data_IF_197409516217
#
_entry.id   IF_197409516217
#
_cell.length_a   1.000
_cell.length_b   1.000
_cell.length_c   1.000
_cell.angle_alpha   90.00
_cell.angle_beta   90.00
_cell.angle_gamma   90.00
#
_symmetry.space_group_name_H-M   'P 1'
#
loop_
_entity.id
_entity.type
_entity.pdbx_description
1 polymer ?
#
# COMPACT_ATOMS: atom_id res chain seq x y z
N UNK A 1 -8.12 -1.18 19.82
CA UNK A 1 -9.29 -0.59 19.13
C UNK A 1 -8.77 0.24 18.39
N UNK A 2 -9.43 0.80 16.76
CA UNK A 2 -8.58 1.73 16.20
C UNK A 2 -9.22 3.01 16.00
N UNK A 3 -8.80 3.84 16.09
CA UNK A 3 -9.44 5.48 15.97
C UNK A 3 -8.43 6.40 14.99
N UNK A 4 -9.35 7.10 14.37
CA UNK A 4 -8.88 7.77 13.18
C UNK A 4 -9.37 9.23 13.88
N UNK A 5 -8.39 10.04 13.99
CA UNK A 5 -9.07 11.47 14.43
C UNK A 5 -8.68 12.57 13.63
N UNK A 6 -9.63 13.20 12.53
CA UNK A 6 -9.39 14.37 11.66
C UNK A 6 -9.18 15.46 12.42
N UNK A 7 -8.05 16.49 12.15
CA UNK A 7 -7.60 17.82 12.61
C UNK A 7 -7.77 18.72 11.06
N UNK A 8 -7.05 19.60 10.83
CA UNK A 8 -6.71 21.11 10.46
C UNK A 8 -5.74 20.98 9.87
N UNK A 9 -4.97 20.59 10.57
CA UNK A 9 -3.57 19.97 10.58
C UNK A 9 -3.56 18.77 9.60
N UNK A 10 -4.21 17.67 10.14
CA UNK A 10 -3.86 16.19 9.16
C UNK A 10 -5.15 15.32 9.81
N UNK A 11 -4.06 14.23 9.70
CA UNK A 11 -5.20 12.58 10.20
C UNK A 11 -4.24 11.73 10.83
N UNK A 12 -4.80 11.70 12.05
CA UNK A 12 -3.87 10.57 13.29
C UNK A 12 -4.52 9.60 13.64
N UNK A 13 -3.82 8.40 12.73
CA UNK A 13 -4.36 7.10 13.10
C UNK A 13 -3.80 6.50 14.28
N UNK A 14 -4.60 5.76 14.70
CA UNK A 14 -4.38 5.21 16.09
C UNK A 14 -4.52 3.68 15.34
N UNK A 15 -3.59 2.56 15.56
CA UNK A 15 -4.11 1.29 15.52
C UNK A 15 -3.43 0.30 16.06
N UNK A 16 -4.59 -0.75 16.54
CA UNK A 16 -3.72 -2.06 17.59
C UNK A 16 -3.41 -3.11 16.74
N UNK A 17 -2.49 -3.08 16.53
CA UNK A 17 -1.83 -4.12 15.82
C UNK A 17 -1.05 -5.15 16.53
N UNK A 18 -1.44 -6.52 16.35
CA UNK A 18 -0.97 -8.01 17.11
C UNK A 18 0.88 -7.91 16.11
N UNK A 19 1.56 -7.75 16.91
CA UNK A 19 2.98 -8.37 16.60
C UNK A 19 3.71 -8.56 18.28
N UNK A 20 3.69 -10.51 17.13
CA UNK A 20 4.65 -11.48 17.82
C UNK A 20 3.76 -11.72 19.19
N UNK A 21 2.43 -11.92 18.66
CA UNK A 21 1.11 -12.45 19.99
C UNK A 21 1.41 -11.12 20.96
N UNK A 22 1.33 -10.15 20.90
CA UNK A 22 1.35 -8.99 21.81
C UNK A 22 0.73 -7.44 20.89
N UNK A 23 -0.70 -7.18 21.51
CA UNK A 23 -1.38 -5.91 20.81
C UNK A 23 -0.45 -4.97 21.18
N UNK A 24 0.47 -4.01 19.76
CA UNK A 24 0.86 -2.96 19.80
C UNK A 24 0.25 -2.06 18.82
N UNK A 25 0.49 -1.01 19.84
CA UNK A 25 -0.10 0.46 19.47
C UNK A 25 0.66 1.34 18.63
N UNK A 26 0.30 1.81 17.41
CA UNK A 26 0.93 2.45 16.35
C UNK A 26 -0.13 3.12 16.13
N UNK A 27 0.74 4.64 15.84
CA UNK A 27 0.52 5.98 15.96
C UNK A 27 1.07 6.54 14.40
N UNK A 28 0.07 6.67 13.61
CA UNK A 28 0.45 7.08 12.39
C UNK A 28 -0.18 8.44 12.16
N UNK A 29 0.69 9.64 11.76
CA UNK A 29 0.25 11.20 11.37
C UNK A 29 0.16 11.52 10.15
N UNK A 30 -0.57 11.52 8.68
CA UNK A 30 -1.10 11.35 7.84
C UNK A 30 -1.42 12.87 7.42
N UNK A 31 -0.89 13.11 6.31
CA UNK A 31 -1.11 14.59 5.49
C UNK A 31 -2.85 13.80 4.77
N UNK A 32 -3.17 15.05 4.47
CA UNK A 32 -4.95 14.99 3.82
C UNK A 32 -4.20 14.12 2.08
N UNK A 33 -3.26 14.64 1.89
CA UNK A 33 -2.69 14.43 0.22
C UNK A 33 -2.42 13.03 0.50
N UNK A 34 -1.48 12.73 1.36
CA UNK A 34 -0.94 11.23 1.37
C UNK A 34 -2.53 10.24 1.64
N UNK A 35 -3.33 10.51 2.98
CA UNK A 35 -4.87 9.71 3.32
C UNK A 35 -5.68 9.44 1.89
N UNK A 36 -5.56 10.89 1.25
CA UNK A 36 -6.06 10.53 0.15
C UNK A 36 -5.57 9.80 -1.34
N UNK A 37 -4.09 9.70 -1.34
CA UNK A 37 -3.31 8.93 -2.44
C UNK A 37 -2.96 7.40 -1.97
N UNK A 38 -3.19 7.22 -0.30
CA UNK A 38 -3.46 5.81 0.29
C UNK A 38 -5.15 5.18 -0.38
N UNK A 39 -4.93 4.54 -1.63
CA UNK A 39 -6.14 4.20 -1.98
C UNK A 39 -6.85 2.64 -1.08
N UNK A 40 -6.10 2.15 -0.66
CA UNK A 40 -6.17 0.84 0.04
C UNK A 40 -7.31 1.35 1.20
N UNK A 41 -7.02 2.20 2.33
CA UNK A 41 -7.42 2.77 3.64
C UNK A 41 -8.97 2.56 2.77
N UNK A 42 -9.74 1.08 3.31
CA UNK A 42 -11.07 0.81 3.40
C UNK A 42 -11.43 0.68 4.95
N UNK A 43 -11.85 1.85 5.61
CA UNK A 43 -12.35 2.16 6.69
C UNK A 43 -13.81 1.75 7.42
N UNK A 44 -14.04 0.13 7.64
CA UNK A 44 -15.37 -0.10 8.51
C UNK A 44 -15.74 0.97 9.80
N UNK A 45 -16.11 1.91 9.66
CA UNK A 45 -16.41 2.70 10.29
C UNK A 45 -17.61 2.34 11.63
N UNK A 46 -17.58 2.40 12.56
CA UNK A 46 -18.46 1.58 13.65
C UNK A 46 -19.17 3.27 14.19
N UNK A 47 -18.31 4.44 14.47
CA UNK A 47 -18.65 5.63 14.66
C UNK A 47 -18.42 6.69 14.20
N UNK A 48 -18.92 7.62 14.42
CA UNK A 48 -18.10 9.13 14.28
C UNK A 48 -18.66 9.95 15.13
N UNK A 49 -17.97 10.85 15.91
CA UNK A 49 -18.26 11.69 16.58
C UNK A 49 -17.97 12.95 16.59
N UNK A 50 -18.54 14.26 15.97
CA UNK A 50 -17.93 15.24 16.21
C UNK A 50 -17.73 16.01 17.31
N UNK A 51 -16.60 16.61 17.49
CA UNK A 51 -16.06 16.90 18.78
C UNK A 51 -15.64 18.79 18.29
N UNK A 52 -15.19 19.20 19.27
CA UNK A 52 -14.07 20.36 19.12
C UNK A 52 -13.21 20.66 20.14
N UNK A 53 -12.32 21.41 20.01
CA UNK A 53 -10.87 20.87 20.65
C UNK A 53 -10.43 21.99 21.67
N UNK A 54 -9.68 22.46 22.43
CA UNK A 54 -9.18 23.21 23.64
C UNK A 54 -9.07 24.68 22.77
N UNK A 55 -9.13 24.72 21.60
CA UNK A 55 -9.01 25.95 20.95
C UNK A 55 -10.03 26.30 19.99
N UNK A 56 -11.32 25.37 19.94
CA UNK A 56 -12.32 26.08 19.06
C UNK A 56 -12.44 25.28 17.82
N UNK A 57 -10.98 24.01 17.08
CA UNK A 57 -11.05 23.85 16.26
C UNK A 57 -11.90 22.35 16.10
N UNK A 58 -12.74 22.15 15.14
CA UNK A 58 -13.18 20.98 14.79
C UNK A 58 -12.79 19.57 14.76
N UNK A 59 -13.25 18.52 15.26
CA UNK A 59 -12.40 17.59 15.28
C UNK A 59 -13.22 16.96 14.79
N UNK A 60 -13.21 15.24 14.44
CA UNK A 60 -13.71 14.06 13.88
C UNK A 60 -13.17 12.95 14.45
N UNK A 61 -13.69 12.28 15.56
CA UNK A 61 -13.05 10.73 15.61
C UNK A 61 -14.05 10.14 15.28
N UNK A 62 -13.17 9.03 14.69
CA UNK A 62 -13.85 7.57 13.57
C UNK A 62 -13.29 6.25 14.33
N UNK A 63 -14.33 6.02 15.08
CA UNK A 63 -14.23 4.87 15.86
C UNK A 63 -14.06 3.72 14.57
N UNK A 64 -13.48 2.88 14.52
CA UNK A 64 -12.71 1.38 13.44
C UNK A 64 -13.47 0.17 14.19
N UNK A 65 -14.66 -0.37 13.23
CA UNK A 65 -14.78 -1.53 14.16
C UNK A 65 -13.77 -2.56 13.69
N UNK A 66 -12.80 -2.83 14.43
CA UNK A 66 -11.90 -3.90 14.79
C UNK A 66 -12.39 -5.48 14.90
N UNK A 67 -13.40 -5.77 14.26
CA UNK A 67 -13.97 -6.92 14.10
C UNK A 67 -14.02 -7.03 12.49
N UNK A 68 -12.69 -7.29 12.22
CA UNK A 68 -12.13 -7.87 10.85
C UNK A 68 -13.24 -8.49 9.72
N UNK A 69 -13.15 -7.32 8.60
CA UNK A 69 -13.84 -7.96 7.61
C UNK A 69 -13.09 -9.31 6.90
N UNK A 70 -13.89 -10.24 7.32
CA UNK A 70 -13.69 -11.63 7.04
C UNK A 70 -13.27 -11.26 5.80
N UNK A 71 -11.92 -10.95 4.82
CA UNK A 71 -11.61 -11.67 3.79
C UNK A 71 -12.21 -12.55 3.23
N UNK A 72 -13.13 -12.05 1.76
CA UNK A 72 -13.99 -12.63 1.21
C UNK A 72 -12.44 -13.95 0.68
N UNK A 73 -11.53 -15.33 1.19
CA UNK A 73 -10.84 -16.13 0.98
C UNK A 73 -11.49 -16.66 -0.56
N UNK A 74 -10.79 -15.79 -1.20
CA UNK A 74 -10.30 -15.81 -2.56
C UNK A 74 -8.66 -16.86 -1.77
N UNK A 75 -8.54 -18.09 -2.00
CA UNK A 75 -7.43 -18.51 -1.89
C UNK A 75 -6.51 -18.18 -3.14
N UNK A 76 -5.93 -17.18 -3.07
CA UNK A 76 -4.83 -16.94 -4.47
C UNK A 76 -4.02 -17.84 -3.72
N UNK A 77 -3.50 -18.69 -3.90
CA UNK A 77 -2.19 -19.62 -3.77
C UNK A 77 -1.28 -19.08 -4.09
N UNK A 78 -0.03 -18.95 -2.59
CA UNK A 78 1.09 -18.38 -2.92
C UNK A 78 1.59 -18.82 -3.36
N UNK A 79 2.32 -18.68 -4.83
CA UNK A 79 3.27 -18.90 -5.58
C UNK A 79 4.36 -19.18 -4.81
N UNK A 80 4.53 -20.27 -4.79
CA UNK A 80 5.91 -21.44 -3.64
C UNK A 80 7.18 -20.63 -4.39
N UNK A 81 6.89 -19.89 -5.77
CA UNK A 81 7.75 -19.91 -6.53
C UNK A 81 7.99 -18.12 -6.46
N UNK A 82 7.67 -17.40 -5.88
CA UNK A 82 8.18 -15.96 -6.06
C UNK A 82 9.04 -15.90 -4.66
N UNK A 83 9.99 -14.97 -5.71
CA UNK A 83 11.74 -15.15 -4.71
C UNK A 83 11.63 -14.42 -3.64
N UNK A 84 12.56 -14.29 -2.61
CA UNK A 84 12.06 -13.60 -1.66
C UNK A 84 12.88 -12.11 -1.82
N UNK A 85 12.45 -11.01 -1.31
CA UNK A 85 12.44 -9.36 -1.33
C UNK A 85 13.90 -9.37 -0.84
N UNK A 86 14.96 -9.12 -2.01
CA UNK A 86 16.51 -8.89 -0.98
C UNK A 86 15.68 -7.98 -0.23
N UNK A 87 17.06 -8.03 1.22
CA UNK A 87 17.22 -7.50 2.28
C UNK A 87 17.97 -6.38 1.89
N UNK A 88 17.93 -4.85 1.82
CA UNK A 88 18.46 -3.83 2.12
C UNK A 88 18.07 -2.99 3.37
N UNK A 89 19.14 -2.28 3.82
CA UNK A 89 19.13 -1.59 5.12
C UNK A 89 18.52 -0.73 4.72
N UNK A 90 17.47 0.06 5.97
CA UNK A 90 16.24 0.77 5.51
C UNK A 90 17.14 2.39 5.68
N UNK A 91 18.09 2.11 5.94
CA UNK A 91 19.72 3.57 6.27
C UNK A 91 19.80 3.81 4.51
N UNK A 92 19.61 2.78 3.96
CA UNK A 92 20.45 3.22 2.64
C UNK A 92 18.68 3.32 1.41
N UNK A 93 18.09 3.44 1.69
CA UNK A 93 16.82 3.73 1.33
C UNK A 93 16.41 4.86 1.28
N UNK A 94 15.91 5.72 0.26
CA UNK A 94 15.27 7.28 0.34
C UNK A 94 13.56 6.94 1.40
N UNK A 95 13.79 7.98 2.46
CA UNK A 95 13.05 7.58 3.26
C UNK A 95 11.70 7.91 2.94
N UNK A 96 11.17 8.18 1.90
CA UNK A 96 9.78 8.28 0.79
C UNK A 96 9.66 6.80 0.35
N UNK A 97 10.66 5.67 -0.07
CA UNK A 97 10.79 4.64 -0.48
C UNK A 97 10.41 3.59 0.38
N UNK A 98 10.81 3.69 1.34
CA UNK A 98 11.09 2.65 2.90
C UNK A 98 9.35 2.36 3.04
N UNK A 99 8.38 2.90 3.02
CA UNK A 99 7.06 2.27 3.18
C UNK A 99 6.54 1.77 1.66
N UNK A 100 7.15 1.76 0.57
CA UNK A 100 6.93 0.43 -0.10
C UNK A 100 8.17 -0.59 0.01
N UNK A 101 8.86 -0.09 0.10
CA UNK A 101 9.91 -1.59 0.06
C UNK A 101 9.08 -2.28 1.12
N UNK A 102 9.21 -1.84 2.48
CA UNK A 102 8.76 -2.44 3.69
C UNK A 102 7.44 -3.52 3.23
N UNK A 103 6.61 -2.93 2.44
CA UNK A 103 5.38 -3.68 2.02
C UNK A 103 5.35 -4.77 1.10
N UNK A 104 6.51 -5.20 0.29
CA UNK A 104 6.82 -5.24 -0.96
C UNK A 104 6.62 -7.23 -0.15
N UNK A 105 6.49 -7.76 1.30
CA UNK A 105 6.59 -8.49 1.36
C UNK A 105 5.11 -9.51 2.12
N UNK A 106 4.45 -8.02 2.09
CA UNK A 106 3.29 -8.43 2.47
C UNK A 106 2.21 -9.19 1.64
N UNK A 107 1.54 -9.45 1.89
CA UNK A 107 0.36 -10.25 0.61
C UNK A 107 -0.98 -9.50 0.64
N UNK A 108 -1.25 -8.63 1.69
CA UNK A 108 -2.20 -7.87 1.65
C UNK A 108 -2.07 -6.63 1.24
N UNK A 109 -1.00 -6.17 0.66
CA UNK A 109 -0.29 -4.84 0.41
C UNK A 109 0.02 -4.81 -1.57
N UNK A 110 -0.59 -3.56 -2.04
CA UNK A 110 -0.64 -3.72 -3.79
C UNK A 110 1.21 -3.66 -3.56
N UNK A 111 1.65 -3.08 -3.00
CA UNK A 111 3.17 -3.37 -3.58
C UNK A 111 3.51 -4.84 -3.77
N UNK A 112 2.94 -5.49 -2.78
CA UNK A 112 3.17 -6.91 -3.06
C UNK A 112 2.64 -7.77 -4.14
N UNK A 113 1.47 -7.49 -4.30
CA UNK A 113 0.37 -8.04 -5.51
C UNK A 113 1.15 -7.19 -6.58
N UNK A 114 1.66 -6.17 -6.55
CA UNK A 114 2.13 -5.38 -7.35
C UNK A 114 3.46 -6.19 -8.59
N UNK A 115 4.48 -6.59 -7.23
CA UNK A 115 5.68 -7.40 -7.87
C UNK A 115 5.40 -8.89 -8.21
N UNK A 116 4.14 -9.31 -7.82
CA UNK A 116 3.67 -10.53 -7.97
C UNK A 116 3.01 -11.02 -9.47
N UNK A 117 2.11 -9.58 -9.35
CA UNK A 117 1.55 -9.60 -11.04
C UNK A 117 2.78 -9.36 -12.36
N UNK A 118 3.69 -8.64 -12.04
CA UNK A 118 5.27 -8.87 -12.50
C UNK A 118 6.05 -9.74 -12.70
N UNK A 119 6.66 -10.73 -11.71
CA UNK A 119 7.40 -11.87 -11.28
C UNK A 119 5.84 -12.87 -12.69
N UNK A 120 4.62 -13.02 -12.20
CA UNK A 120 3.90 -14.01 -13.06
C UNK A 120 3.81 -14.11 -14.56
N UNK A 121 3.51 -12.34 -14.81
CA UNK A 121 3.44 -11.84 -16.31
C UNK A 121 5.29 -11.84 -17.12
N UNK A 122 6.30 -12.45 -16.19
CA UNK A 122 7.75 -11.82 -17.10
C UNK A 122 7.62 -10.52 -17.53
N UNK A 123 7.07 -10.25 -18.39
CA UNK A 123 7.06 -9.16 -19.30
C UNK A 123 5.64 -8.69 -19.57
N UNK A 124 5.18 -7.31 -18.94
CA UNK A 124 4.09 -6.65 -19.66
C UNK A 124 4.46 -5.33 -19.69
N UNK A 125 3.54 -4.21 -20.14
CA UNK A 125 3.18 -2.69 -20.34
C UNK A 125 2.16 -2.43 -19.01
N UNK A 126 2.80 -0.99 -18.34
CA UNK A 126 2.52 -0.41 -16.97
C UNK A 126 0.61 -0.48 -17.40
N UNK A 127 0.28 -0.07 -18.81
CA UNK A 127 -1.51 -0.10 -18.88
C UNK A 127 -2.16 -1.85 -18.21
N UNK A 128 -1.24 -2.48 -18.76
CA UNK A 128 -1.90 -4.21 -18.42
C UNK A 128 -1.58 -4.46 -17.14
N UNK A 129 -0.43 -3.51 -16.23
CA UNK A 129 -0.39 -3.67 -14.79
C UNK A 129 -1.18 -3.23 -14.14
N UNK A 130 -1.68 -1.83 -14.37
CA UNK A 130 -2.76 -1.59 -13.89
C UNK A 130 -4.28 -2.14 -14.06
N UNK A 131 -4.42 -2.92 -15.43
CA UNK A 131 -5.18 -3.41 -15.54
C UNK A 131 -5.44 -4.89 -14.31
N UNK A 132 -4.67 -5.29 -14.45
CA UNK A 132 -4.66 -6.36 -13.30
C UNK A 132 -4.62 -6.08 -11.61
N UNK A 133 -4.33 -5.22 -11.15
CA UNK A 133 -4.60 -4.61 -10.66
C UNK A 133 -5.62 -4.13 -9.83
N UNK A 134 -6.37 -3.55 -10.82
CA UNK A 134 -7.93 -3.10 -10.72
C UNK A 134 -8.63 -4.10 -10.51
N UNK A 135 -8.59 -5.60 -10.96
CA UNK A 135 -9.36 -6.95 -11.28
C UNK A 135 -8.91 -7.47 -10.32
N UNK A 136 -7.36 -7.31 -9.61
CA UNK A 136 -7.39 -8.02 -8.07
C UNK A 136 -7.50 -7.28 -6.82
N UNK A 137 -8.63 -6.03 -6.83
CA UNK A 137 -9.22 -5.60 -6.48
C UNK A 137 -8.60 -3.75 -5.34
N UNK A 138 -7.98 -3.50 -6.79
CA UNK A 138 -7.64 -2.29 -6.31
C UNK A 138 -8.15 -1.22 -6.86
N UNK A 139 -9.28 -0.61 -6.90
CA UNK A 139 -10.17 -0.21 -7.51
C UNK A 139 -9.69 1.65 -7.65
N UNK A 140 -8.62 1.71 -6.81
CA UNK A 140 -8.14 3.44 -7.17
C UNK A 140 -6.69 3.00 -8.13
N UNK A 141 -6.76 1.92 -8.84
CA UNK A 141 -5.68 1.88 -9.83
C UNK A 141 -6.62 1.36 -11.53
N UNK A 142 -6.31 2.39 -12.19
CA UNK A 142 -7.26 2.71 -13.44
C UNK A 142 -6.40 2.44 -14.61
N UNK A 143 -6.40 1.58 -15.76
CA UNK A 143 -5.84 2.07 -16.80
C UNK A 143 -6.21 3.50 -17.23
N UNK A 144 -5.12 4.22 -18.15
CA UNK A 144 -5.51 5.47 -18.34
C UNK A 144 -5.17 6.66 -16.85
N UNK A 145 -4.91 6.36 -15.94
CA UNK A 145 -4.98 7.03 -14.98
C UNK A 145 -3.49 7.21 -13.55
N UNK A 146 -2.92 8.05 -13.53
CA UNK A 146 -1.48 8.08 -12.76
C UNK A 146 -1.97 7.30 -11.79
N UNK A 147 -1.26 6.89 -10.92
CA UNK A 147 -1.35 6.20 -9.60
C UNK A 147 0.36 6.06 -8.96
N UNK A 148 0.18 6.99 -7.80
CA UNK A 148 1.68 7.80 -7.49
C UNK A 148 2.08 6.06 -6.49
N UNK A 149 0.99 5.35 -6.05
CA UNK A 149 1.46 4.55 -5.41
C UNK A 149 1.89 3.20 -5.98
N UNK A 150 1.77 2.79 -6.75
CA UNK A 150 1.89 1.97 -8.31
C UNK A 150 3.58 2.78 -8.80
N UNK A 151 3.54 4.12 -9.13
CA UNK A 151 4.88 4.75 -9.61
C UNK A 151 6.20 4.27 -8.32
N UNK A 152 5.45 4.48 -7.34
CA UNK A 152 6.38 4.60 -6.00
C UNK A 152 7.17 2.51 -5.83
N UNK A 153 5.71 2.09 -6.24
CA UNK A 153 6.33 0.59 -6.14
C UNK A 153 7.15 0.27 -7.28
N UNK A 154 7.09 0.70 -8.55
CA UNK A 154 7.74 0.19 -9.79
C UNK A 154 8.93 0.92 -9.66
N UNK A 155 9.21 2.16 -8.24
CA UNK A 155 10.66 2.96 -8.96
C UNK A 155 11.73 2.09 -7.80
N UNK A 156 10.86 1.20 -6.58
CA UNK A 156 11.49 0.54 -5.07
C UNK A 156 11.82 -0.98 -6.40
N UNK A 157 11.09 -1.38 -7.27
CA UNK A 157 11.48 -2.70 -7.65
C UNK A 157 12.46 -2.52 -8.58
N UNK A 158 12.61 -1.51 -9.22
CA UNK A 158 13.30 -1.42 -10.22
C UNK A 158 14.75 -0.62 -9.79
N UNK A 159 15.06 0.12 -8.52
CA UNK A 159 16.30 1.01 -8.37
C UNK A 159 16.68 0.54 -6.79
N UNK A 160 15.58 0.24 -6.25
CA UNK A 160 16.27 -0.69 -4.89
C UNK A 160 16.39 -1.64 -4.92
N UNK A 161 15.82 -2.86 -5.42
CA UNK A 161 15.86 -3.95 -5.29
C UNK A 161 16.45 -4.56 -6.59
N UNK A 162 16.25 -4.06 -7.51
CA UNK A 162 16.54 -4.25 -8.86
C UNK A 162 16.29 -5.38 -9.74
N UNK A 163 14.50 -5.52 -9.25
CA UNK A 163 13.99 -6.77 -9.86
C UNK A 163 12.82 -7.12 -11.23
N UNK A 164 13.50 -5.65 -11.66
CA UNK A 164 12.27 -5.21 -12.80
C UNK A 164 13.33 -4.04 -13.39
N UNK A 165 13.06 -4.42 -14.41
CA UNK A 165 13.95 -3.27 -15.76
C UNK A 165 12.43 -2.77 -16.61
N UNK A 166 12.93 -1.00 -16.85
CA UNK A 166 11.35 -0.32 -17.21
C UNK A 166 11.68 0.39 -18.32
N UNK A 167 11.21 0.01 -19.75
CA UNK A 167 12.04 0.38 -21.04
C UNK A 167 10.72 1.36 -21.56
N UNK A 168 10.61 2.74 -22.35
CA UNK A 168 9.66 3.11 -22.56
C UNK A 168 9.08 4.28 -22.05
N UNK A 169 7.77 4.86 -22.47
CA UNK A 169 7.03 6.14 -21.92
C UNK A 169 5.56 6.06 -21.42
N UNK A 170 5.42 6.67 -20.93
CA UNK A 170 4.05 6.41 -20.77
C UNK A 170 3.12 4.97 -20.00
N UNK A 171 1.88 4.65 -20.46
CA UNK A 171 1.59 3.10 -19.98
C UNK A 171 2.13 2.43 -21.44
N UNK A 172 2.80 2.50 -22.01
CA UNK A 172 2.80 1.27 -23.21
C UNK A 172 4.38 1.31 -22.70
N UNK A 173 4.91 1.74 -21.57
CA UNK A 173 6.47 1.39 -20.73
C UNK A 173 6.00 0.03 -20.40
N UNK A 174 7.22 -0.90 -21.22
CA UNK A 174 7.57 -1.65 -20.66
C UNK A 174 7.94 -2.25 -19.73
N UNK A 175 7.53 -3.24 -18.63
CA UNK A 175 7.92 -3.76 -17.52
C UNK A 175 8.16 -5.25 -17.45
N UNK A 176 9.78 -5.31 -17.25
CA UNK A 176 10.07 -6.77 -17.48
C UNK A 176 11.22 -7.05 -16.34
N UNK A 177 10.41 -8.96 -15.65
CA UNK A 177 11.25 -9.23 -14.71
C UNK A 177 12.56 -9.32 -14.67
N UNK A 178 13.28 -9.05 -13.92
CA UNK A 178 15.03 -9.43 -14.36
C UNK A 178 15.93 -10.11 -12.73
N UNK A 179 15.29 -10.10 -11.93
CA UNK A 179 15.22 -10.69 -10.95
C UNK A 179 15.95 -11.57 -10.68
N UNK A 180 16.94 -12.28 -9.85
CA UNK A 180 17.58 -14.00 -9.98
C UNK A 180 16.12 -14.71 -9.28
N UNK A 181 15.55 -15.56 -9.84
CA UNK A 181 14.65 -16.57 -9.39
C UNK A 181 15.53 -17.56 -8.33
#
# INVERSE_FOLDING_TARGET
MDELILREDGVHLTKQIEVMGSPKEFEEELSYEELNENHDLRLDIEKITPDTDENGEFIVHIQLNSGGTKSRSGATDTPDDLPEVPEIPLDEIQESRQPFYSRLSNPERQPYTTRQIIYEAGELTERELKQRLHENGHPGVEPGKQNGSVASTLVVLDEVTGEIEREGRGEDKTIRWVGES
#
